data_IF_107938363572
#
_entry.id   IF_107938363572
#
_cell.length_a   1.000
_cell.length_b   1.000
_cell.length_c   1.000
_cell.angle_alpha   90.00
_cell.angle_beta   90.00
_cell.angle_gamma   90.00
#
_symmetry.space_group_name_H-M   'P 1'
#
loop_
_entity.id
_entity.type
_entity.pdbx_description
1 polymer ?
#
# COMPACT_ATOMS: atom_id res chain seq x y z
N UNK A 1 -5.24 -29.69 10.50
CA UNK A 1 -6.08 -28.53 10.96
C UNK A 1 -6.01 -28.62 12.47
N UNK A 2 -5.89 -27.53 12.88
CA UNK A 2 -5.73 -27.35 14.10
C UNK A 2 -7.18 -26.96 15.18
N UNK A 3 -6.59 -27.32 16.39
CA UNK A 3 -7.89 -27.44 17.49
C UNK A 3 -8.79 -26.20 17.61
N UNK A 4 -8.37 -25.14 17.05
CA UNK A 4 -9.27 -23.67 16.99
C UNK A 4 -10.21 -24.03 16.13
N UNK A 5 -10.22 -24.31 14.68
CA UNK A 5 -10.80 -24.30 13.41
C UNK A 5 -11.66 -25.70 13.93
N UNK A 6 -10.93 -26.97 14.29
CA UNK A 6 -12.14 -27.55 14.49
C UNK A 6 -13.00 -27.39 15.74
N UNK A 7 -12.77 -26.85 17.27
CA UNK A 7 -13.62 -26.24 17.38
C UNK A 7 -14.89 -24.82 16.85
N UNK A 8 -14.50 -23.79 15.97
CA UNK A 8 -15.10 -22.90 15.46
C UNK A 8 -16.20 -24.06 14.25
N UNK A 9 -15.78 -25.11 13.78
CA UNK A 9 -16.66 -25.93 12.80
C UNK A 9 -17.69 -26.38 13.63
N UNK A 10 -17.58 -26.80 15.38
CA UNK A 10 -18.54 -26.78 16.01
C UNK A 10 -19.33 -26.32 16.06
N UNK A 11 -19.30 -25.14 16.67
CA UNK A 11 -19.54 -24.20 16.54
C UNK A 11 -20.89 -23.52 15.38
N UNK A 12 -19.93 -23.86 14.37
CA UNK A 12 -20.84 -23.47 13.08
C UNK A 12 -21.89 -24.48 13.14
N UNK A 13 -21.66 -26.13 13.49
CA UNK A 13 -22.88 -26.71 13.74
C UNK A 13 -23.80 -26.91 14.28
N UNK A 14 -23.62 -25.85 15.65
CA UNK A 14 -24.51 -25.49 16.46
C UNK A 14 -25.48 -24.48 15.72
N UNK A 15 -24.91 -23.35 15.08
CA UNK A 15 -25.65 -22.51 14.58
C UNK A 15 -26.46 -23.23 13.24
N UNK A 16 -26.16 -24.48 12.60
CA UNK A 16 -27.00 -24.90 11.29
C UNK A 16 -28.08 -25.71 11.90
N UNK A 17 -27.49 -25.98 12.93
CA UNK A 17 -28.73 -27.25 13.81
C UNK A 17 -29.89 -26.56 13.72
N UNK A 18 -29.72 -25.43 14.51
CA UNK A 18 -30.49 -23.86 14.86
C UNK A 18 -30.91 -23.11 13.61
N UNK A 19 -30.68 -23.49 12.87
CA UNK A 19 -31.62 -23.14 11.58
C UNK A 19 -30.92 -21.44 10.80
N UNK A 20 -29.60 -21.51 11.21
CA UNK A 20 -28.87 -20.01 11.29
C UNK A 20 -27.35 -20.66 10.05
N UNK A 21 -27.23 -20.45 8.86
CA UNK A 21 -25.87 -20.54 8.14
C UNK A 21 -24.68 -19.74 8.93
N UNK A 22 -23.36 -20.70 9.32
CA UNK A 22 -22.44 -20.18 9.66
C UNK A 22 -21.22 -20.87 8.85
N UNK A 23 -20.11 -20.45 8.93
CA UNK A 23 -18.97 -21.01 8.01
C UNK A 23 -17.59 -19.91 8.90
N UNK A 24 -17.04 -20.85 9.20
CA UNK A 24 -15.29 -20.49 9.38
C UNK A 24 -14.50 -19.61 8.35
N UNK A 25 -14.48 -18.30 8.81
CA UNK A 25 -14.67 -17.49 7.25
C UNK A 25 -12.90 -17.65 7.08
N UNK A 26 -12.26 -18.12 6.22
CA UNK A 26 -11.12 -18.47 5.15
C UNK A 26 -10.11 -19.28 5.88
N UNK A 27 -11.02 -20.89 6.66
CA UNK A 27 -10.41 -21.56 7.41
C UNK A 27 -8.66 -21.48 7.38
N UNK A 28 -8.38 -22.04 6.10
CA UNK A 28 -6.77 -21.96 5.91
C UNK A 28 -6.23 -21.19 6.09
N UNK A 29 -6.14 -19.65 5.93
CA UNK A 29 -5.80 -18.44 6.05
C UNK A 29 -6.10 -18.52 7.89
N UNK A 30 -6.89 -18.58 8.54
CA UNK A 30 -6.89 -18.41 9.84
C UNK A 30 -5.67 -19.72 10.57
N UNK A 31 -5.35 -20.95 9.57
CA UNK A 31 -5.16 -21.94 10.12
C UNK A 31 -3.54 -21.33 10.47
N UNK A 32 -3.05 -20.54 9.52
CA UNK A 32 -1.75 -20.09 9.28
C UNK A 32 -1.68 -19.29 9.95
N UNK A 33 -2.15 -17.76 10.55
CA UNK A 33 -2.59 -17.11 11.15
C UNK A 33 -1.78 -17.26 12.64
N UNK A 34 -2.72 -18.85 12.91
CA UNK A 34 -2.89 -19.28 14.47
C UNK A 34 -1.50 -19.46 14.71
N UNK A 35 -0.34 -20.30 13.18
CA UNK A 35 0.67 -20.57 13.35
C UNK A 35 1.69 -19.34 14.00
N UNK A 36 1.24 -18.18 13.91
CA UNK A 36 1.77 -16.92 14.46
C UNK A 36 1.71 -16.25 15.62
N UNK A 37 0.80 -16.47 16.15
CA UNK A 37 -0.11 -15.84 17.11
C UNK A 37 -0.07 -16.27 18.84
N UNK A 38 0.35 -16.03 19.71
CA UNK A 38 0.10 -16.90 21.01
C UNK A 38 -0.98 -16.73 21.51
N UNK A 39 -2.14 -15.80 20.84
CA UNK A 39 -3.71 -16.02 21.38
C UNK A 39 -4.68 -16.83 19.84
N UNK A 40 -4.96 -17.76 20.15
CA UNK A 40 -5.68 -18.60 19.56
C UNK A 40 -7.49 -17.75 19.40
N UNK A 41 -7.31 -17.21 18.17
CA UNK A 41 -8.70 -16.19 17.39
C UNK A 41 -8.96 -16.82 16.26
N UNK A 42 -10.15 -17.22 16.07
CA UNK A 42 -10.93 -17.82 14.65
C UNK A 42 -12.55 -16.90 14.48
N UNK A 43 -12.86 -16.46 13.76
CA UNK A 43 -13.55 -15.47 12.33
C UNK A 43 -14.68 -16.38 12.51
N UNK A 44 -15.49 -16.11 12.62
CA UNK A 44 -17.06 -17.16 11.96
C UNK A 44 -17.85 -15.93 11.33
N UNK A 45 -18.51 -16.27 10.07
CA UNK A 45 -19.71 -15.08 9.61
C UNK A 45 -20.71 -16.51 9.91
N UNK A 46 -21.78 -15.79 10.15
CA UNK A 46 -22.93 -16.17 10.25
C UNK A 46 -24.45 -14.95 10.21
N UNK A 47 -25.78 -15.54 10.19
CA UNK A 47 -26.64 -14.94 9.90
C UNK A 47 -27.39 -14.67 11.07
N UNK A 48 -27.08 -14.79 12.33
CA UNK A 48 -27.33 -14.96 13.40
C UNK A 48 -27.02 -13.55 13.89
N UNK A 49 -28.28 -12.98 14.76
CA UNK A 49 -27.60 -11.78 15.43
C UNK A 49 -27.36 -12.06 16.87
N UNK A 50 -26.75 -11.15 17.04
CA UNK A 50 -26.27 -10.76 18.87
C UNK A 50 -27.04 -12.07 20.07
N UNK A 51 -28.51 -11.28 19.96
CA UNK A 51 -29.37 -11.86 20.50
C UNK A 51 -29.93 -13.33 20.61
N UNK A 52 -29.43 -13.78 19.80
CA UNK A 52 -29.47 -15.41 18.74
C UNK A 52 -28.21 -16.28 19.03
N UNK A 53 -27.08 -15.62 19.24
CA UNK A 53 -25.61 -15.64 19.30
C UNK A 53 -25.64 -16.04 20.71
N UNK A 54 -26.35 -15.03 21.75
CA UNK A 54 -26.02 -15.01 23.64
C UNK A 54 -27.16 -16.13 23.69
N UNK A 55 -28.13 -16.39 23.20
CA UNK A 55 -29.41 -17.25 23.55
C UNK A 55 -28.86 -18.94 23.45
N UNK A 56 -28.10 -19.15 22.34
CA UNK A 56 -26.86 -20.65 22.39
C UNK A 56 -25.88 -20.67 22.65
N UNK A 57 -25.14 -19.67 22.55
CA UNK A 57 -23.44 -19.48 23.66
C UNK A 57 -23.42 -18.27 24.97
N UNK A 58 -24.13 -18.35 25.64
CA UNK A 58 -24.46 -17.84 26.94
C UNK A 58 -23.33 -16.86 27.70
N UNK A 59 -22.04 -17.66 26.88
CA UNK A 59 -20.68 -16.24 27.23
C UNK A 59 -20.17 -15.06 26.32
N UNK A 60 -21.40 -15.37 25.32
CA UNK A 60 -21.55 -14.65 24.13
C UNK A 60 -21.71 -13.02 24.69
N UNK A 61 -20.89 -11.84 24.33
CA UNK A 61 -21.24 -10.46 24.34
C UNK A 61 -21.05 -9.78 23.04
N UNK A 62 -21.68 -8.49 22.88
CA UNK A 62 -21.20 -8.00 21.70
C UNK A 62 -20.08 -7.78 21.38
N UNK A 63 -19.33 -7.84 20.02
CA UNK A 63 -17.96 -7.48 19.70
C UNK A 63 -17.23 -6.60 20.05
N UNK A 64 -16.42 -6.41 20.22
CA UNK A 64 -14.97 -5.43 20.30
C UNK A 64 -14.90 -4.64 19.04
N UNK A 65 -14.74 -5.31 18.00
CA UNK A 65 -13.89 -5.38 16.90
C UNK A 65 -15.08 -4.38 16.08
N UNK A 66 -14.71 -3.09 15.25
CA UNK A 66 -16.08 -2.86 13.91
C UNK A 66 -16.33 -3.92 13.07
N UNK A 67 -17.75 -4.51 13.24
CA UNK A 67 -18.41 -5.01 12.13
C UNK A 67 -18.23 -6.54 12.77
N UNK A 68 -17.85 -6.89 13.95
CA UNK A 68 -18.27 -7.92 14.65
C UNK A 68 -19.92 -8.15 15.50
N UNK A 69 -20.75 -9.13 15.46
CA UNK A 69 -21.84 -9.02 15.83
C UNK A 69 -22.02 -9.38 17.56
N UNK A 70 -20.77 -10.49 17.58
CA UNK A 70 -20.29 -10.85 19.11
C UNK A 70 -18.97 -11.68 18.75
N UNK A 71 -18.68 -12.29 20.19
CA UNK A 71 -17.73 -12.43 20.68
C UNK A 71 -17.38 -13.17 22.05
N UNK A 72 -17.33 -14.89 21.76
CA UNK A 72 -16.81 -15.36 23.37
C UNK A 72 -15.52 -16.06 23.13
N UNK A 73 -15.14 -16.67 24.38
CA UNK A 73 -13.79 -17.17 24.30
C UNK A 73 -13.94 -18.31 24.62
N UNK A 74 -13.77 -19.60 24.66
CA UNK A 74 -13.92 -21.47 25.49
C UNK A 74 -12.31 -21.48 25.09
N UNK A 75 -12.47 -22.28 25.73
CA UNK A 75 -10.32 -23.29 25.33
C UNK A 75 -9.79 -22.70 25.44
N UNK A 76 -9.93 -20.73 25.84
CA UNK A 76 -8.17 -20.20 25.58
C UNK A 76 -8.46 -19.69 23.70
N UNK A 77 -9.51 -19.65 23.21
CA UNK A 77 -9.69 -19.74 21.94
C UNK A 77 -11.06 -18.26 21.69
N UNK A 78 -10.94 -16.92 21.29
CA UNK A 78 -11.82 -16.28 21.12
C UNK A 78 -12.45 -16.44 19.75
N UNK A 79 -13.63 -16.65 19.86
CA UNK A 79 -14.71 -16.98 18.73
C UNK A 79 -14.93 -15.74 18.32
N UNK A 80 -14.87 -14.87 17.12
CA UNK A 80 -15.53 -13.26 16.71
C UNK A 80 -16.62 -13.86 15.89
N UNK A 81 -18.16 -13.11 15.93
CA UNK A 81 -19.09 -14.08 15.02
C UNK A 81 -18.99 -12.38 13.92
N UNK A 82 -19.35 -12.58 12.47
CA UNK A 82 -19.56 -11.42 11.68
C UNK A 82 -20.99 -11.62 10.67
N UNK A 83 -21.15 -10.84 10.54
CA UNK A 83 -22.69 -11.14 9.98
C UNK A 83 -22.25 -11.61 8.09
N UNK A 84 -23.36 -12.74 8.20
CA UNK A 84 -23.35 -13.04 6.93
C UNK A 84 -23.70 -11.81 6.03
N UNK A 85 -23.64 -11.69 5.00
CA UNK A 85 -23.72 -10.83 4.00
C UNK A 85 -24.58 -11.82 2.68
N UNK A 86 -26.10 -11.72 3.17
CA UNK A 86 -26.69 -12.31 2.37
C UNK A 86 -27.73 -10.71 1.74
N UNK A 87 -27.35 -10.95 0.81
CA UNK A 87 -28.34 -9.87 -0.25
C UNK A 87 -29.38 -10.38 -0.13
N UNK A 88 -30.67 -9.58 -0.49
CA UNK A 88 -32.18 -9.70 -0.88
C UNK A 88 -32.68 -10.93 -1.84
N UNK A 89 -31.59 -10.81 -2.59
CA UNK A 89 -31.53 -11.43 -4.19
C UNK A 89 -31.00 -12.97 -3.62
N UNK A 90 -32.19 -14.28 -3.84
CA UNK A 90 -32.06 -15.31 -3.76
C UNK A 90 -30.53 -16.22 -4.68
N UNK A 91 -29.33 -15.48 -4.99
CA UNK A 91 -28.33 -15.43 -5.64
C UNK A 91 -27.20 -15.18 -4.51
N UNK A 92 -26.51 -15.90 -3.87
CA UNK A 92 -25.48 -15.92 -3.35
C UNK A 92 -24.62 -14.76 -3.89
N UNK A 93 -24.63 -14.11 -3.60
CA UNK A 93 -23.55 -12.78 -4.41
C UNK A 93 -21.96 -13.41 -3.95
N UNK A 94 -21.25 -12.99 -4.72
CA UNK A 94 -19.98 -13.91 -4.54
C UNK A 94 -19.97 -13.52 -2.82
N UNK A 95 -19.89 -15.52 -2.62
CA UNK A 95 -20.24 -15.98 -1.17
C UNK A 95 -18.76 -15.33 -0.66
N UNK A 96 -18.28 -14.17 -1.00
CA UNK A 96 -17.01 -13.86 -0.55
C UNK A 96 -16.95 -13.40 0.78
N UNK A 97 -16.10 -14.66 1.26
CA UNK A 97 -15.75 -14.95 2.56
C UNK A 97 -15.59 -13.45 3.20
N UNK A 98 -16.04 -13.18 4.06
CA UNK A 98 -15.66 -11.90 4.71
C UNK A 98 -14.51 -11.47 5.24
N UNK A 99 -13.52 -10.95 4.48
CA UNK A 99 -12.20 -10.61 4.73
C UNK A 99 -12.34 -9.70 6.07
N UNK A 100 -11.50 -10.21 7.32
CA UNK A 100 -11.49 -9.09 8.51
C UNK A 100 -10.17 -8.41 8.08
N UNK A 101 -10.23 -7.00 8.20
CA UNK A 101 -9.17 -6.85 8.19
C UNK A 101 -7.74 -7.27 8.84
N UNK A 102 -7.86 -8.10 9.98
CA UNK A 102 -7.28 -8.74 10.73
C UNK A 102 -6.22 -9.49 9.79
N UNK A 103 -7.34 -10.22 8.52
CA UNK A 103 -6.31 -11.16 7.82
C UNK A 103 -5.86 -10.45 6.26
N UNK A 104 -6.48 -9.03 6.26
CA UNK A 104 -5.38 -8.25 5.37
C UNK A 104 -4.13 -8.11 5.78
N UNK A 105 -4.51 -7.57 7.07
CA UNK A 105 -3.15 -6.99 7.74
C UNK A 105 -1.92 -8.49 8.17
N UNK A 106 -2.61 -9.89 8.25
CA UNK A 106 -1.66 -10.63 8.58
C UNK A 106 -1.43 -11.76 7.18
N UNK A 107 -2.29 -11.15 5.83
CA UNK A 107 -0.80 -11.30 4.93
C UNK A 107 0.26 -10.57 4.37
N UNK A 108 1.01 -11.57 4.51
CA UNK A 108 2.41 -11.49 4.15
C UNK A 108 2.76 -11.65 2.46
N UNK A 109 2.90 -10.81 2.10
CA UNK A 109 3.03 -10.92 0.45
C UNK A 109 4.13 -11.99 -0.23
N UNK A 110 4.92 -12.17 0.70
CA UNK A 110 6.09 -13.28 0.55
C UNK A 110 5.29 -14.84 0.32
N UNK A 111 4.02 -15.14 1.29
CA UNK A 111 4.07 -16.22 1.69
C UNK A 111 2.33 -16.30 1.67
N UNK A 112 1.80 -15.86 0.18
CA UNK A 112 0.60 -15.74 -0.05
C UNK A 112 0.24 -17.12 -0.44
N UNK A 113 -0.97 -17.22 0.29
CA UNK A 113 -2.01 -18.83 -0.15
C UNK A 113 -2.64 -18.44 -1.44
N UNK A 114 -2.45 -19.70 -2.05
CA UNK A 114 -3.63 -19.67 -3.56
C UNK A 114 -5.13 -20.31 -2.58
N UNK A 115 -5.78 -19.49 -2.54
CA UNK A 115 -7.05 -19.71 -2.14
C UNK A 115 -8.03 -19.31 -2.94
N UNK A 116 -8.62 -20.79 -3.58
CA UNK A 116 -10.08 -20.81 -4.07
C UNK A 116 -11.11 -19.92 -3.73
N UNK A 117 -11.54 -18.48 -3.82
CA UNK A 117 -12.52 -17.73 -3.35
C UNK A 117 -13.75 -18.58 -4.61
N UNK A 118 -13.77 -19.72 -4.08
CA UNK A 118 -15.65 -20.23 -4.47
C UNK A 118 -16.33 -19.36 -3.51
N UNK A 119 -17.85 -19.05 -4.18
CA UNK A 119 -18.71 -18.88 -3.29
C UNK A 119 -19.30 -20.24 -2.38
N UNK A 120 -19.53 -19.82 -0.80
CA UNK A 120 -20.10 -20.83 -0.13
C UNK A 120 -21.36 -21.24 -1.16
N UNK A 121 -21.43 -22.96 -1.15
CA UNK A 121 -22.15 -23.70 -1.42
C UNK A 121 -23.42 -23.08 -0.69
N UNK A 122 -24.57 -23.03 -1.01
CA UNK A 122 -25.93 -22.71 -0.31
C UNK A 122 -25.97 -24.13 0.31
N UNK A 123 -26.41 -24.26 1.50
CA UNK A 123 -26.34 -25.59 2.61
C UNK A 123 -27.41 -26.38 2.32
N UNK A 124 -28.22 -25.67 1.40
CA UNK A 124 -29.56 -26.56 0.65
C UNK A 124 -29.19 -28.01 0.11
N UNK A 125 -28.02 -28.71 0.06
CA UNK A 125 -27.19 -29.93 -0.40
C UNK A 125 -26.24 -30.69 0.40
N UNK A 126 -26.88 -30.13 1.57
CA UNK A 126 -26.37 -31.87 3.17
C UNK A 126 -24.62 -31.80 3.06
N UNK A 127 -24.39 -31.40 2.23
CA UNK A 127 -23.11 -31.49 1.67
C UNK A 127 -21.98 -31.29 2.65
N UNK A 128 -21.26 -31.64 3.33
CA UNK A 128 -20.25 -31.05 4.49
C UNK A 128 -19.84 -30.03 4.20
N UNK A 129 -19.70 -28.80 5.34
CA UNK A 129 -19.30 -27.34 5.01
C UNK A 129 -17.96 -27.41 5.00
N UNK A 130 -17.22 -28.70 5.25
CA UNK A 130 -15.98 -29.45 5.06
C UNK A 130 -15.49 -29.74 3.54
N UNK A 131 -16.19 -29.82 2.64
CA UNK A 131 -15.75 -30.09 1.08
C UNK A 131 -15.39 -28.29 0.70
N UNK A 132 -16.24 -27.57 0.91
CA UNK A 132 -16.23 -26.03 0.32
C UNK A 132 -14.78 -25.63 1.17
N UNK A 133 -14.37 -26.03 1.90
CA UNK A 133 -12.58 -25.94 2.11
C UNK A 133 -12.01 -26.28 1.26
N UNK A 134 -11.89 -27.29 1.02
CA UNK A 134 -10.83 -28.25 0.13
C UNK A 134 -10.66 -27.29 -1.45
N UNK A 135 -11.70 -26.84 -2.01
CA UNK A 135 -11.97 -25.53 -3.08
C UNK A 135 -11.22 -24.32 -2.83
N UNK A 136 -10.82 -24.18 -1.29
CA UNK A 136 -9.73 -22.74 -1.07
C UNK A 136 -8.33 -23.06 -1.49
N UNK A 137 -8.20 -24.42 -1.60
CA UNK A 137 -6.90 -25.18 -1.92
C UNK A 137 -6.27 -24.54 -3.32
N UNK A 138 -7.50 -24.59 -4.22
CA UNK A 138 -7.00 -24.33 -5.86
C UNK A 138 -7.08 -23.19 -6.20
N UNK A 139 -7.21 -22.28 -5.98
CA UNK A 139 -7.00 -20.63 -6.35
C UNK A 139 -7.06 -19.98 -7.31
N UNK A 140 -8.40 -19.58 -7.44
CA UNK A 140 -8.93 -18.37 -8.54
C UNK A 140 -10.19 -18.06 -8.15
N UNK A 141 -10.34 -16.54 -7.92
CA UNK A 141 -11.51 -15.76 -8.16
C UNK A 141 -12.87 -16.13 -8.92
N UNK A 142 -14.02 -16.53 -8.92
CA UNK A 142 -14.84 -17.15 -9.56
C UNK A 142 -16.14 -16.63 -9.14
N UNK A 143 -16.90 -15.60 -9.84
CA UNK A 143 -18.06 -15.67 -9.89
C UNK A 143 -19.11 -16.85 -9.68
N UNK A 144 -20.39 -17.05 -8.67
CA UNK A 144 -21.25 -18.02 -8.45
C UNK A 144 -22.46 -17.89 -9.56
N UNK A 145 -22.48 -19.83 -10.15
CA UNK A 145 -23.41 -19.58 -11.57
C UNK A 145 -22.65 -19.09 -12.57
N UNK A 146 -23.51 -18.33 -13.13
CA UNK A 146 -23.17 -18.00 -14.93
C UNK A 146 -22.58 -16.41 -14.63
N UNK A 147 -21.16 -16.27 -14.47
CA UNK A 147 -20.97 -15.18 -14.19
C UNK A 147 -21.52 -13.60 -14.91
N UNK A 148 -22.30 -13.96 -16.40
CA UNK A 148 -23.05 -13.00 -16.66
C UNK A 148 -24.47 -12.22 -16.29
N UNK A 149 -24.82 -13.56 -15.60
CA UNK A 149 -26.26 -13.14 -14.98
C UNK A 149 -26.03 -13.03 -13.05
N UNK A 150 -25.03 -13.30 -12.65
CA UNK A 150 -24.54 -12.88 -11.67
C UNK A 150 -24.43 -11.45 -11.74
N UNK A 151 -22.97 -10.91 -13.01
CA UNK A 151 -23.26 -9.09 -12.82
C UNK A 151 -24.53 -8.76 -13.66
N UNK A 152 -25.20 -9.34 -13.91
CA UNK A 152 -26.75 -8.57 -14.67
C UNK A 152 -27.63 -7.84 -12.82
N UNK A 153 -27.51 -8.80 -12.00
CA UNK A 153 -28.18 -8.67 -10.85
C UNK A 153 -27.45 -7.54 -10.09
N UNK A 154 -26.31 -7.51 -10.14
CA UNK A 154 -25.26 -6.79 -8.87
C UNK A 154 -24.00 -6.49 -9.95
N UNK A 155 -23.35 -5.35 -10.75
CA UNK A 155 -22.76 -4.92 -11.20
C UNK A 155 -21.42 -4.78 -10.38
N UNK A 156 -21.69 -3.86 -9.12
CA UNK A 156 -20.64 -4.29 -7.95
C UNK A 156 -19.46 -4.95 -7.51
N UNK A 157 -20.41 -6.71 -8.47
CA UNK A 157 -19.81 -7.62 -8.37
C UNK A 157 -17.83 -7.57 -8.87
N UNK A 158 -17.75 -7.00 -10.10
CA UNK A 158 -17.21 -6.92 -10.94
C UNK A 158 -15.64 -6.52 -10.41
N UNK A 159 -15.58 -5.30 -9.65
CA UNK A 159 -15.11 -4.34 -8.70
C UNK A 159 -14.81 -4.99 -7.47
N UNK A 160 -15.75 -5.86 -6.66
CA UNK A 160 -15.12 -6.69 -6.05
C UNK A 160 -14.14 -7.71 -6.02
N UNK A 161 -14.55 -8.72 -7.29
CA UNK A 161 -13.89 -9.70 -7.56
C UNK A 161 -12.70 -9.09 -8.84
N UNK A 162 -12.17 -8.37 -8.66
CA UNK A 162 -10.96 -7.21 -9.41
C UNK A 162 -10.53 -7.34 -7.76
N UNK A 163 -11.19 -6.69 -6.64
CA UNK A 163 -10.79 -6.42 -4.99
C UNK A 163 -9.58 -7.55 -5.39
N UNK A 164 -10.74 -8.77 -4.43
CA UNK A 164 -9.89 -10.08 -4.07
C UNK A 164 -9.20 -10.85 -5.00
N UNK A 165 -9.04 -10.85 -6.22
CA UNK A 165 -8.36 -11.20 -6.87
C UNK A 165 -6.54 -10.53 -6.49
N UNK A 166 -6.61 -8.70 -6.66
CA UNK A 166 -5.40 -8.27 -6.42
C UNK A 166 -5.16 -8.35 -4.72
N UNK A 167 -5.95 -8.77 -3.75
CA UNK A 167 -5.18 -8.40 -2.47
C UNK A 167 -4.87 -9.90 -1.77
N UNK A 168 -5.69 -11.04 -2.46
CA UNK A 168 -5.13 -12.44 -2.61
C UNK A 168 -3.92 -12.88 -3.67
N UNK A 169 -3.88 -11.92 -4.98
CA UNK A 169 -3.02 -12.78 -5.88
C UNK A 169 -3.37 -13.69 -6.59
N UNK A 170 -4.72 -13.38 -6.76
CA UNK A 170 -5.28 -15.21 -6.89
C UNK A 170 -5.56 -14.80 -8.47
N UNK A 171 -5.81 -15.59 -9.46
CA UNK A 171 -6.24 -15.35 -10.82
C UNK A 171 -7.81 -15.18 -11.18
N UNK A 172 -8.20 -13.99 -12.17
CA UNK A 172 -9.60 -14.43 -12.17
C UNK A 172 -9.99 -15.82 -13.13
N UNK A 173 -11.06 -16.22 -12.64
CA UNK A 173 -11.64 -17.34 -13.58
C UNK A 173 -11.90 -17.16 -14.94
N UNK A 174 -11.63 -17.77 -16.02
CA UNK A 174 -11.78 -16.73 -17.21
C UNK A 174 -13.25 -16.66 -17.81
N UNK A 175 -13.95 -17.16 -17.08
CA UNK A 175 -14.94 -17.22 -17.56
C UNK A 175 -15.46 -15.58 -16.82
N UNK A 176 -15.20 -15.47 -15.51
CA UNK A 176 -15.68 -14.41 -14.46
C UNK A 176 -15.06 -12.99 -15.37
N UNK A 177 -13.78 -13.55 -15.66
CA UNK A 177 -12.84 -12.22 -16.31
C UNK A 177 -13.82 -11.86 -17.51
N UNK A 178 -13.94 -12.51 -18.42
CA UNK A 178 -14.88 -12.44 -20.14
C UNK A 178 -15.78 -11.88 -19.53
N UNK A 179 -16.83 -12.31 -18.52
CA UNK A 179 -18.04 -11.51 -18.08
C UNK A 179 -17.80 -9.95 -17.34
N UNK A 180 -16.78 -9.84 -16.81
CA UNK A 180 -16.41 -8.58 -16.25
C UNK A 180 -16.11 -7.23 -17.59
N UNK A 181 -14.91 -8.12 -18.68
CA UNK A 181 -14.74 -7.30 -19.72
C UNK A 181 -16.10 -6.95 -20.23
N UNK A 182 -17.61 -8.02 -20.64
CA UNK A 182 -18.37 -7.86 -21.48
C UNK A 182 -19.05 -6.56 -20.72
N UNK A 183 -18.71 -6.58 -19.52
CA UNK A 183 -19.83 -5.75 -18.16
C UNK A 183 -19.35 -4.09 -17.87
N UNK A 184 -18.13 -4.14 -18.47
CA UNK A 184 -17.52 -3.22 -18.28
C UNK A 184 -18.04 -1.65 -18.33
N UNK A 185 -18.77 -1.30 -19.14
CA UNK A 185 -19.01 -0.15 -19.19
C UNK A 185 -20.66 -0.55 -18.89
N UNK A 186 -21.14 -1.63 -18.31
CA UNK A 186 -22.74 -1.26 -17.58
C UNK A 186 -21.82 -1.27 -15.95
N UNK A 187 -20.71 -1.52 -15.52
CA UNK A 187 -20.24 -1.24 -14.28
C UNK A 187 -20.36 0.15 -13.98
N UNK A 188 -19.63 0.91 -14.76
CA UNK A 188 -19.41 2.24 -14.82
C UNK A 188 -21.19 3.00 -14.58
N UNK A 189 -22.08 2.77 -15.85
CA UNK A 189 -23.40 2.99 -16.06
C UNK A 189 -24.24 2.64 -14.67
N UNK A 190 -24.16 1.90 -13.48
CA UNK A 190 -24.94 1.20 -13.15
C UNK A 190 -24.27 1.05 -11.50
N UNK A 191 -22.67 1.52 -11.69
CA UNK A 191 -22.41 1.57 -10.25
C UNK A 191 -21.74 2.82 -9.69
N UNK A 192 -22.24 3.26 -8.15
CA UNK A 192 -21.39 4.62 -8.27
C UNK A 192 -20.40 4.73 -7.88
N UNK A 193 -19.22 5.99 -8.39
CA UNK A 193 -18.21 6.50 -8.02
C UNK A 193 -17.86 6.37 -6.51
N UNK A 194 -18.63 6.33 -5.59
CA UNK A 194 -19.11 6.01 -4.15
C UNK A 194 -18.62 4.69 -3.49
N UNK A 195 -19.81 3.61 -4.36
CA UNK A 195 -19.57 2.09 -4.15
C UNK A 195 -18.21 1.36 -4.80
N UNK A 196 -17.71 2.10 -5.98
CA UNK A 196 -16.50 1.66 -6.75
C UNK A 196 -15.43 2.28 -5.60
N UNK A 197 -15.36 3.27 -4.94
CA UNK A 197 -14.32 3.96 -4.02
C UNK A 197 -14.62 3.25 -2.77
N UNK A 198 -15.66 3.03 -1.72
CA UNK A 198 -16.23 1.89 -1.05
C UNK A 198 -14.96 0.24 -1.06
N UNK A 199 -15.04 -0.24 -2.15
CA UNK A 199 -14.46 -1.48 -3.04
C UNK A 199 -12.82 -0.94 -2.51
N UNK A 200 -12.74 0.02 -3.39
CA UNK A 200 -11.10 0.31 -4.03
C UNK A 200 -10.87 0.92 -2.17
N UNK A 201 -11.11 1.21 -1.46
CA UNK A 201 -10.63 1.63 -0.03
C UNK A 201 -10.34 0.35 0.98
N UNK A 202 -10.88 -0.75 0.12
CA UNK A 202 -10.56 -2.33 1.07
C UNK A 202 -9.81 -3.11 0.05
N UNK A 203 -8.95 -2.42 -0.55
CA UNK A 203 -7.86 -2.87 -1.51
C UNK A 203 -6.85 -2.57 -0.63
N UNK A 204 -5.48 -3.43 -0.41
CA UNK A 204 -5.06 -3.87 0.72
C UNK A 204 -3.68 -2.37 -0.10
N UNK A 205 -2.82 -1.79 0.76
CA UNK A 205 -1.94 -0.85 -0.12
C UNK A 205 -0.62 -1.51 -0.79
N UNK A 206 -0.21 -2.54 -0.71
CA UNK A 206 0.81 -3.19 -1.25
C UNK A 206 -0.49 -3.85 -2.28
N UNK A 207 -1.60 -4.12 -2.47
CA UNK A 207 -1.86 -4.80 -3.69
C UNK A 207 -2.60 -3.70 -4.91
N UNK A 208 -2.75 -2.60 -4.19
CA UNK A 208 -3.12 -1.25 -4.85
C UNK A 208 -2.56 -1.51 -6.40
N UNK A 209 -1.38 -1.57 -7.12
CA UNK A 209 -0.75 -1.80 -8.61
C UNK A 209 -1.72 -2.87 -9.10
N UNK A 210 -1.77 -4.07 -8.36
CA UNK A 210 -2.59 -5.05 -9.25
C UNK A 210 -3.50 -4.73 -9.52
N UNK A 211 -4.61 -4.04 -8.46
CA UNK A 211 -6.21 -4.06 -8.68
C UNK A 211 -6.30 -3.17 -9.55
N UNK A 212 -5.39 -2.04 -10.06
CA UNK A 212 -5.50 -1.17 -11.06
C UNK A 212 -4.60 -1.58 -12.23
N UNK A 213 -3.42 -2.33 -12.09
CA UNK A 213 -3.61 -3.09 -13.64
C UNK A 213 -4.98 -4.06 -13.84
N UNK A 214 -5.32 -4.73 -13.17
CA UNK A 214 -6.52 -5.53 -13.05
C UNK A 214 -8.01 -4.70 -14.05
N UNK A 215 -8.18 -3.63 -13.17
CA UNK A 215 -9.10 -2.35 -14.07
C UNK A 215 -8.75 -1.89 -15.49
N UNK A 216 -7.45 -1.80 -14.84
CA UNK A 216 -6.78 -1.85 -17.29
C UNK A 216 -7.79 -2.80 -17.98
N UNK A 217 -6.88 -3.85 -17.57
CA UNK A 217 -6.91 -4.86 -18.60
C UNK A 217 -8.23 -5.22 -19.16
N UNK A 218 -9.26 -4.92 -18.10
CA UNK A 218 -10.83 -5.39 -18.19
C UNK A 218 -11.69 -4.59 -18.72
N UNK A 219 -10.63 -3.01 -19.01
CA UNK A 219 -11.55 -1.53 -19.17
C UNK A 219 -12.45 -0.87 -18.50
N UNK A 220 -12.10 -1.11 -17.12
CA UNK A 220 -13.10 -0.28 -16.35
C UNK A 220 -12.02 0.87 -15.80
N UNK A 221 -10.99 0.76 -15.73
CA UNK A 221 -10.02 2.25 -15.84
C UNK A 221 -10.24 3.24 -16.33
N UNK A 222 -10.24 3.01 -18.41
CA UNK A 222 -10.30 3.83 -18.95
C UNK A 222 -12.01 4.77 -18.25
N UNK A 223 -12.73 4.24 -18.14
CA UNK A 223 -13.91 5.26 -17.72
C UNK A 223 -14.52 5.67 -16.76
N UNK A 224 -13.34 5.07 -15.58
CA UNK A 224 -13.46 5.56 -13.66
C UNK A 224 -12.06 7.02 -13.77
N UNK A 225 -11.34 6.41 -14.40
CA UNK A 225 -10.20 7.48 -14.16
C UNK A 225 -9.02 7.12 -15.71
N UNK A 226 -9.88 8.03 -16.61
CA UNK A 226 -8.92 7.95 -18.11
C UNK A 226 -7.95 8.49 -17.98
N UNK A 227 -7.48 9.73 -16.85
CA UNK A 227 -6.06 10.40 -16.85
C UNK A 227 -5.44 9.11 -16.72
N UNK A 228 -5.24 8.12 -15.44
CA UNK A 228 -4.37 6.77 -15.30
C UNK A 228 -4.48 6.11 -15.94
N UNK A 229 -5.66 6.17 -16.91
CA UNK A 229 -5.45 5.12 -18.36
C UNK A 229 -4.88 5.42 -19.02
N UNK A 230 -5.06 6.36 -20.05
CA UNK A 230 -4.36 7.09 -20.54
C UNK A 230 -2.26 7.33 -20.51
N UNK A 231 -2.06 6.84 -19.18
CA UNK A 231 -0.48 7.15 -19.23
C UNK A 231 0.10 5.53 -19.93
N UNK A 232 -0.82 4.63 -20.38
CA UNK A 232 -0.41 3.49 -20.80
C UNK A 232 0.17 3.82 -22.32
N UNK A 233 -0.62 5.59 -23.00
CA UNK A 233 -0.17 5.18 -24.18
C UNK A 233 1.19 6.51 -24.52
N UNK A 234 1.61 7.17 -22.88
CA UNK A 234 3.08 7.80 -23.29
C UNK A 234 4.16 7.31 -22.52
N UNK A 235 5.33 7.12 -23.69
CA UNK A 235 6.29 7.17 -23.32
C UNK A 235 7.58 7.63 -22.95
N UNK A 236 8.44 6.96 -22.03
CA UNK A 236 9.33 7.34 -21.24
C UNK A 236 10.74 6.74 -21.31
N UNK A 237 11.69 7.18 -20.61
CA UNK A 237 13.24 6.24 -20.89
C UNK A 237 13.08 5.89 -18.90
N UNK A 238 13.43 4.50 -19.48
CA UNK A 238 13.50 3.95 -18.04
C UNK A 238 14.99 3.77 -17.38
N UNK A 239 15.83 3.60 -18.17
CA UNK A 239 17.62 3.60 -17.77
C UNK A 239 18.13 4.81 -18.84
N UNK A 240 19.39 5.06 -18.40
CA UNK A 240 20.19 5.44 -19.09
C UNK A 240 20.72 4.99 -20.85
N UNK A 241 20.13 3.40 -20.17
CA UNK A 241 21.22 2.79 -21.68
C UNK A 241 20.03 2.81 -22.76
N UNK A 242 19.02 3.97 -22.15
CA UNK A 242 17.39 4.14 -23.28
C UNK A 242 16.79 3.09 -23.77
N UNK A 243 16.20 2.06 -22.37
CA UNK A 243 15.16 1.59 -22.75
C UNK A 243 14.42 2.41 -22.26
N UNK A 244 12.89 1.95 -23.07
CA UNK A 244 11.63 2.55 -22.97
C UNK A 244 10.34 1.90 -22.23
N UNK A 245 9.78 2.61 -21.63
CA UNK A 245 8.74 2.21 -20.69
C UNK A 245 7.38 2.87 -20.98
N UNK A 246 6.47 2.13 -21.08
CA UNK A 246 5.06 3.49 -20.61
C UNK A 246 5.18 4.10 -19.40
N UNK A 247 4.35 5.43 -19.33
CA UNK A 247 4.21 6.21 -17.83
C UNK A 247 3.27 5.20 -17.02
N UNK A 248 2.79 4.41 -17.39
CA UNK A 248 1.52 3.56 -16.81
C UNK A 248 2.36 2.42 -15.74
N UNK A 249 3.47 1.63 -17.03
CA UNK A 249 4.04 0.73 -15.98
C UNK A 249 5.11 0.97 -14.88
N UNK A 250 5.54 2.29 -15.16
CA UNK A 250 6.65 2.96 -14.30
C UNK A 250 5.85 3.59 -13.50
N UNK A 251 4.32 3.61 -13.31
CA UNK A 251 3.55 4.29 -12.39
C UNK A 251 3.29 3.29 -11.53
N UNK A 252 2.88 2.00 -12.14
CA UNK A 252 2.56 0.71 -11.26
C UNK A 252 3.91 0.35 -10.47
N UNK A 253 4.70 0.27 -11.15
CA UNK A 253 6.20 -0.12 -10.58
C UNK A 253 6.77 0.36 -9.13
N UNK A 254 6.22 2.39 -9.14
CA UNK A 254 6.33 2.78 -8.35
C UNK A 254 5.45 2.63 -7.04
N UNK A 255 3.88 2.44 -7.47
CA UNK A 255 2.87 1.89 -6.41
C UNK A 255 3.70 0.69 -5.72
N UNK A 256 4.11 -0.73 -6.76
CA UNK A 256 3.96 -1.87 -6.39
C UNK A 256 5.85 -1.42 -5.03
N UNK A 257 6.39 -0.35 -5.31
CA UNK A 257 7.97 -0.26 -3.76
C UNK A 257 7.39 0.44 -3.69
N UNK A 258 6.31 1.24 -3.08
CA UNK A 258 6.35 2.49 -2.30
C UNK A 258 5.56 1.57 -1.10
N UNK A 259 5.00 0.77 -0.72
CA UNK A 259 4.75 0.22 0.69
C UNK A 259 5.39 -1.00 1.56
N UNK A 260 6.68 0.30 1.84
CA UNK A 260 7.89 -0.63 2.61
C UNK A 260 7.82 -0.70 4.07
N UNK A 261 8.40 -1.10 4.96
CA UNK A 261 8.72 -1.33 6.49
C UNK A 261 7.85 -0.06 7.24
N UNK A 262 8.21 1.38 7.26
CA UNK A 262 7.26 1.99 7.98
C UNK A 262 5.78 2.86 7.05
N UNK A 263 5.50 2.40 6.09
CA UNK A 263 4.67 2.82 5.00
C UNK A 263 3.59 1.64 4.72
N UNK A 264 4.16 0.51 5.20
CA UNK A 264 2.97 -0.42 4.69
C UNK A 264 1.71 -0.89 4.46
N UNK A 265 0.78 -0.03 5.34
CA UNK A 265 -0.57 0.52 5.47
C UNK A 265 -0.97 1.66 5.34
N UNK A 266 0.62 2.78 4.11
CA UNK A 266 0.05 4.11 3.48
C UNK A 266 -0.77 3.61 2.62
N UNK A 267 -1.85 4.06 2.60
CA UNK A 267 -3.01 3.98 1.66
C UNK A 267 -2.88 4.68 1.03
N UNK A 268 -3.17 6.08 1.83
CA UNK A 268 -2.95 7.75 1.09
C UNK A 268 -1.45 7.89 0.30
N UNK A 269 -0.60 7.54 0.68
CA UNK A 269 0.77 7.80 0.24
C UNK A 269 0.92 6.96 -0.86
N UNK A 270 0.14 5.43 -1.49
CA UNK A 270 0.02 4.76 -2.11
C UNK A 270 -0.77 5.41 -3.28
N UNK A 271 -1.70 5.98 -2.64
CA UNK A 271 -2.62 6.93 -4.03
C UNK A 271 -2.23 7.95 -4.43
N UNK A 272 -1.26 8.89 -3.42
CA UNK A 272 -0.13 9.75 -3.82
C UNK A 272 0.63 9.63 -5.32
N UNK A 273 1.58 8.40 -4.96
CA UNK A 273 2.36 7.45 -5.73
C UNK A 273 1.71 6.67 -6.95
N UNK A 274 -0.18 6.77 -7.03
CA UNK A 274 -0.51 5.97 -8.16
C UNK A 274 -0.86 7.53 -8.71
N UNK A 275 -0.74 8.82 -8.69
CA UNK A 275 -1.34 10.31 -8.91
C UNK A 275 0.08 10.68 -9.22
N UNK A 276 1.50 10.53 -8.98
CA UNK A 276 2.25 11.11 -9.00
C UNK A 276 2.95 11.76 -10.31
N UNK A 277 2.79 11.30 -11.23
CA UNK A 277 3.24 11.06 -13.01
C UNK A 277 1.75 10.99 -13.64
N UNK A 278 0.98 11.50 -12.85
CA UNK A 278 -0.50 11.78 -13.56
C UNK A 278 -0.40 13.35 -14.70
N UNK A 279 0.39 14.35 -14.69
CA UNK A 279 1.23 15.68 -15.24
C UNK A 279 1.61 15.30 -16.33
N UNK A 280 2.27 14.33 -16.48
CA UNK A 280 3.19 13.38 -17.76
C UNK A 280 1.92 14.00 -19.11
N UNK A 281 1.07 13.22 -18.72
CA UNK A 281 0.04 13.00 -19.56
C UNK A 281 -0.05 14.63 -20.27
N UNK A 282 -0.36 15.60 -19.74
CA UNK A 282 -0.32 16.97 -20.38
C UNK A 282 0.54 18.22 -20.73
N UNK A 283 1.91 17.26 -20.14
CA UNK A 283 3.31 18.07 -20.35
C UNK A 283 4.27 17.29 -21.23
N UNK A 284 4.27 16.17 -21.82
CA UNK A 284 4.56 15.32 -22.43
C UNK A 284 5.07 16.46 -23.87
N UNK A 285 6.41 16.62 -24.74
CA UNK A 285 7.66 17.14 -25.14
C UNK A 285 8.14 16.48 -25.56
N UNK A 286 8.25 15.76 -27.01
CA UNK A 286 9.05 14.96 -27.89
C UNK A 286 10.42 16.34 -27.99
N UNK A 287 11.74 16.23 -27.75
CA UNK A 287 12.51 17.56 -28.46
C UNK A 287 13.95 16.50 -27.99
N UNK A 288 14.52 16.62 -29.09
CA UNK A 288 15.86 15.96 -29.75
C UNK A 288 16.16 14.54 -29.28
N UNK A 289 15.03 13.71 -30.01
CA UNK A 289 14.79 12.34 -29.46
C UNK A 289 14.49 11.43 -28.16
N UNK A 290 14.44 12.47 -27.41
CA UNK A 290 14.05 12.17 -25.93
C UNK A 290 12.09 13.40 -26.09
N UNK A 291 11.75 12.36 -24.62
CA UNK A 291 10.29 12.90 -24.24
C UNK A 291 10.90 13.76 -22.95
N UNK A 292 10.28 14.93 -22.42
CA UNK A 292 10.35 15.90 -21.45
C UNK A 292 9.49 16.15 -21.23
N UNK A 293 9.41 16.36 -19.84
CA UNK A 293 7.94 16.41 -18.85
C UNK A 293 8.29 17.98 -17.82
N UNK A 294 8.55 19.09 -18.46
CA UNK A 294 8.48 19.98 -17.81
C UNK A 294 7.12 20.49 -16.78
N UNK A 295 7.19 20.65 -15.27
CA UNK A 295 5.96 20.95 -14.41
C UNK A 295 5.11 19.80 -14.38
N UNK A 296 5.52 18.53 -14.76
CA UNK A 296 4.53 17.40 -14.97
C UNK A 296 3.83 17.63 -13.22
N UNK A 297 5.03 17.52 -12.28
CA UNK A 297 3.91 18.05 -10.73
C UNK A 297 2.85 18.58 -10.36
N UNK A 298 2.95 20.10 -10.85
CA UNK A 298 2.13 21.20 -10.64
C UNK A 298 1.08 21.04 -11.42
N UNK A 299 1.47 20.59 -12.72
CA UNK A 299 -0.11 20.18 -13.49
C UNK A 299 -0.68 18.62 -13.01
N UNK A 300 0.09 18.02 -12.28
CA UNK A 300 -0.39 16.68 -11.88
C UNK A 300 -1.27 16.72 -10.59
N UNK A 301 -0.73 17.52 -9.78
CA UNK A 301 -1.46 18.07 -8.34
C UNK A 301 -3.15 19.28 -8.65
N UNK A 302 -2.66 19.68 -9.63
CA UNK A 302 -4.50 19.99 -10.15
C UNK A 302 -5.13 19.27 -10.98
N UNK A 303 -4.32 17.97 -11.82
CA UNK A 303 -5.49 16.82 -12.49
C UNK A 303 -5.60 16.05 -11.20
N UNK A 304 -4.74 15.97 -10.15
CA UNK A 304 -5.75 14.97 -9.42
C UNK A 304 -6.40 15.51 -8.61
N UNK A 305 -6.55 16.97 -7.86
CA UNK A 305 -7.51 17.36 -7.39
C UNK A 305 -8.53 17.27 -8.12
N UNK A 306 -8.54 17.64 -9.81
CA UNK A 306 -10.17 17.02 -10.47
C UNK A 306 -10.62 15.64 -10.26
N UNK A 307 -9.79 15.24 -9.92
CA UNK A 307 -10.56 13.13 -10.17
C UNK A 307 -10.65 12.95 -8.50
N UNK A 308 -9.80 13.14 -8.37
CA UNK A 308 -10.35 13.09 -6.24
C UNK A 308 -11.90 13.34 -6.27
N UNK A 309 -12.18 14.55 -6.49
CA UNK A 309 -13.36 15.40 -6.41
C UNK A 309 -14.63 14.98 -7.44
N UNK A 310 -14.02 14.26 -8.27
CA UNK A 310 -15.21 13.29 -9.44
C UNK A 310 -15.09 11.98 -8.58
N UNK A 311 -14.38 11.29 -7.99
CA UNK A 311 -14.58 10.17 -7.01
C UNK A 311 -14.54 10.37 -5.55
N UNK A 312 -15.54 11.79 -5.35
CA UNK A 312 -15.73 11.66 -4.27
C UNK A 312 -15.20 11.87 -2.68
N UNK A 313 -13.88 12.11 -2.69
CA UNK A 313 -12.57 12.14 -1.45
C UNK A 313 -13.18 13.20 -0.48
N UNK A 314 -12.76 13.08 0.45
CA UNK A 314 -12.68 14.17 1.52
C UNK A 314 -12.16 15.41 1.22
N UNK A 315 -12.13 16.23 1.48
CA UNK A 315 -11.46 17.78 1.30
C UNK A 315 -10.17 17.69 2.33
N UNK A 316 -10.02 16.87 3.14
CA UNK A 316 -8.64 16.89 4.07
C UNK A 316 -7.73 15.52 3.14
N UNK A 317 -8.31 14.32 2.62
CA UNK A 317 -7.79 13.65 1.51
C UNK A 317 -6.84 14.10 0.02
N UNK A 318 -7.74 15.26 0.00
CA UNK A 318 -7.45 15.92 -1.67
C UNK A 318 -6.71 16.53 -1.48
N UNK A 319 -6.65 17.43 -0.22
CA UNK A 319 -5.37 18.49 -0.34
C UNK A 319 -4.14 17.76 0.20
N UNK A 320 -4.55 16.85 1.50
CA UNK A 320 -3.13 15.62 1.03
C UNK A 320 -2.43 15.29 0.03
N UNK A 321 -2.94 14.41 -0.84
CA UNK A 321 -2.77 13.73 -1.99
C UNK A 321 -2.49 14.65 -3.06
N UNK A 322 -3.29 16.36 -3.43
CA UNK A 322 -2.45 16.93 -3.91
C UNK A 322 -1.12 17.61 -3.78
N UNK A 323 -0.80 17.87 -2.21
CA UNK A 323 0.10 18.14 -1.89
C UNK A 323 1.44 17.20 -1.95
N UNK A 324 1.43 15.86 -1.67
CA UNK A 324 2.59 14.98 -1.88
C UNK A 324 2.85 14.82 -3.48
N UNK A 325 1.61 14.94 -4.45
CA UNK A 325 1.90 14.59 -6.26
C UNK A 325 2.40 16.22 -6.60
N UNK A 326 2.25 17.25 -6.05
CA UNK A 326 3.02 18.83 -6.16
C UNK A 326 4.18 18.84 -5.90
N UNK A 327 4.65 17.92 -5.00
CA UNK A 327 5.89 18.28 -4.00
C UNK A 327 7.32 16.83 -4.47
N UNK A 328 5.91 16.16 -4.53
CA UNK A 328 7.38 14.68 -4.93
C UNK A 328 8.74 15.09 -5.48
N UNK A 329 8.65 15.88 -6.73
CA UNK A 329 10.08 16.09 -7.30
C UNK A 329 11.02 16.80 -6.44
N UNK A 330 10.42 17.25 -5.30
CA UNK A 330 11.82 18.40 -4.74
C UNK A 330 12.97 17.53 -4.19
N UNK A 331 12.75 16.16 -3.70
CA UNK A 331 13.75 15.31 -3.33
C UNK A 331 14.76 14.91 -4.01
N UNK A 332 14.42 14.97 -5.52
CA UNK A 332 15.08 14.02 -6.84
C UNK A 332 16.44 15.28 -6.83
N UNK A 333 16.79 16.11 -6.22
CA UNK A 333 17.45 17.04 -6.86
C UNK A 333 18.73 17.13 -5.67
N UNK A 334 19.81 17.38 -5.60
CA UNK A 334 21.21 17.56 -4.93
C UNK A 334 20.58 18.54 -3.98
N UNK A 335 20.21 18.65 -2.86
CA UNK A 335 19.97 19.81 -1.82
C UNK A 335 20.93 20.26 -1.60
N UNK A 336 20.99 21.58 -0.73
CA UNK A 336 21.76 22.52 0.07
C UNK A 336 21.35 21.94 1.19
N UNK A 337 22.42 22.29 2.55
CA UNK A 337 21.83 22.28 3.76
C UNK A 337 20.30 23.37 3.77
N UNK A 338 20.48 24.70 3.71
CA UNK A 338 19.28 25.25 3.57
C UNK A 338 17.87 24.53 2.33
N UNK A 339 18.48 23.87 1.58
CA UNK A 339 17.42 23.28 0.95
C UNK A 339 16.06 22.06 1.45
N UNK A 340 17.89 21.25 2.18
CA UNK A 340 17.64 19.85 2.91
C UNK A 340 16.33 20.70 4.29
N UNK A 341 16.53 22.12 4.91
CA UNK A 341 15.75 22.03 6.11
C UNK A 341 14.53 22.71 5.21
N UNK A 342 14.28 23.69 4.62
CA UNK A 342 12.85 23.86 3.75
C UNK A 342 12.13 22.83 3.22
N UNK A 343 12.72 21.52 2.66
CA UNK A 343 12.22 20.49 2.51
C UNK A 343 11.79 19.55 3.91
N UNK A 344 12.20 19.65 5.12
CA UNK A 344 11.78 19.01 6.39
C UNK A 344 10.81 19.64 6.74
N UNK A 345 10.65 20.88 6.11
CA UNK A 345 9.75 21.57 6.94
C UNK A 345 8.16 21.97 5.74
N UNK A 346 8.14 21.14 5.17
CA UNK A 346 6.94 20.79 4.23
C UNK A 346 5.97 19.71 5.49
N UNK A 347 5.04 19.74 5.32
CA UNK A 347 4.13 18.58 5.64
C UNK A 347 4.54 17.43 4.87
N UNK A 348 4.11 16.30 6.03
CA UNK A 348 4.59 15.05 5.09
C UNK A 348 5.82 14.43 4.39
N UNK A 349 6.89 15.54 4.80
CA UNK A 349 8.35 14.81 3.75
C UNK A 349 8.37 13.23 3.91
N UNK A 350 8.24 12.75 4.71
CA UNK A 350 8.87 11.75 4.84
C UNK A 350 7.96 10.63 4.00
N UNK A 351 6.94 11.00 3.73
CA UNK A 351 5.79 10.96 2.12
C UNK A 351 6.49 10.98 1.80
N UNK A 352 7.71 12.00 0.67
CA UNK A 352 8.37 12.71 -0.42
C UNK A 352 9.22 11.77 0.09
N UNK A 353 9.95 11.65 0.77
CA UNK A 353 10.83 10.33 1.29
C UNK A 353 11.42 9.27 0.46
N UNK A 354 9.96 8.71 1.02
CA UNK A 354 9.14 7.28 0.25
C UNK A 354 8.98 7.25 -1.29
N UNK A 355 8.16 8.41 -1.26
CA UNK A 355 7.49 8.61 -3.12
C UNK A 355 8.98 8.64 -3.88
N UNK A 356 10.25 9.30 -3.65
CA UNK A 356 11.19 9.23 -4.25
C UNK A 356 12.17 8.10 -4.84
N UNK A 357 12.45 7.21 -3.02
CA UNK A 357 12.69 5.94 -2.96
C UNK A 357 11.88 4.79 -3.59
N UNK A 358 10.10 4.92 -3.60
CA UNK A 358 9.88 3.92 -4.61
C UNK A 358 9.82 4.39 -6.38
N UNK A 359 10.24 5.62 -6.51
CA UNK A 359 10.94 6.18 -7.80
C UNK A 359 12.37 5.18 -8.70
N UNK A 360 13.01 5.77 -7.84
CA UNK A 360 13.93 5.10 -7.64
C UNK A 360 14.33 3.55 -8.09
N UNK A 361 13.51 2.95 -7.22
CA UNK A 361 13.60 1.33 -7.22
C UNK A 361 12.77 1.01 -8.50
N UNK A 362 11.89 1.62 -8.72
CA UNK A 362 11.06 1.57 -10.18
C UNK A 362 12.12 1.61 -11.56
N UNK A 363 12.63 2.48 -11.33
CA UNK A 363 13.68 2.57 -12.85
C UNK A 363 15.31 1.95 -12.16
N UNK A 364 15.62 1.26 -11.30
CA UNK A 364 16.62 0.96 -10.86
C UNK A 364 17.86 2.12 -10.92
N UNK A 365 17.42 3.16 -10.82
CA UNK A 365 17.70 4.47 -10.63
C UNK A 365 19.20 4.80 -9.81
N UNK A 366 19.73 5.77 -9.87
CA UNK A 366 21.44 6.34 -9.34
C UNK A 366 21.01 6.91 -7.57
N UNK A 367 21.31 6.37 -7.03
CA UNK A 367 21.18 6.74 -5.49
C UNK A 367 21.62 7.80 -4.82
N UNK A 368 22.99 8.58 -5.59
CA UNK A 368 23.62 9.18 -5.08
C UNK A 368 22.76 10.62 -4.79
N UNK A 369 21.93 11.39 -5.25
CA UNK A 369 21.05 12.18 -4.61
C UNK A 369 20.28 11.66 -3.59
N UNK A 370 20.10 11.14 -3.67
CA UNK A 370 19.14 10.41 -2.38
C UNK A 370 19.66 10.46 -1.46
N UNK A 371 20.99 9.74 -1.16
CA UNK A 371 21.79 9.58 -0.16
C UNK A 371 22.48 10.54 0.30
N UNK A 372 23.20 11.49 -0.69
CA UNK A 372 23.45 13.17 -0.12
C UNK A 372 22.31 13.85 0.54
N UNK A 373 21.07 13.43 -0.13
CA UNK A 373 20.19 14.46 0.89
C UNK A 373 19.79 13.94 2.11
N UNK A 374 19.82 12.34 2.52
CA UNK A 374 19.68 11.93 3.37
C UNK A 374 20.50 12.30 4.57
N UNK A 375 22.21 12.06 3.99
CA UNK A 375 22.72 12.63 4.67
C UNK A 375 22.91 13.64 5.37
N UNK A 376 22.16 14.33 5.08
CA UNK A 376 22.12 16.46 5.49
C UNK A 376 20.93 16.28 5.80
N UNK A 377 19.57 15.39 6.19
CA UNK A 377 18.86 15.42 6.70
C UNK A 377 18.44 15.14 7.89
N UNK A 378 18.99 14.74 8.26
CA UNK A 378 19.96 14.49 9.84
C UNK A 378 20.44 15.36 10.68
N UNK A 379 21.01 16.30 10.18
CA UNK A 379 21.74 17.30 10.46
C UNK A 379 20.84 19.13 9.92
N UNK A 380 19.64 18.66 9.83
CA UNK A 380 18.54 20.08 9.38
C UNK A 380 18.18 20.12 10.76
N UNK A 381 18.46 19.45 11.87
CA UNK A 381 17.94 19.68 13.35
C UNK A 381 19.03 20.48 13.98
N UNK A 382 20.01 20.65 13.72
CA UNK A 382 21.31 21.17 14.06
C UNK A 382 21.68 23.12 13.60
N UNK A 383 21.67 23.59 14.89
CA UNK A 383 21.34 24.80 14.72
C UNK A 383 22.12 25.47 13.80
N UNK A 384 21.91 26.26 12.91
CA UNK A 384 22.80 26.67 11.54
C UNK A 384 24.47 27.29 12.08
N UNK A 385 24.45 27.69 13.17
CA UNK A 385 25.83 28.01 14.01
C UNK A 385 26.69 26.88 13.50
N UNK A 386 26.34 25.79 14.34
CA UNK A 386 26.96 24.76 13.92
C UNK A 386 27.31 23.55 13.29
N UNK A 387 26.42 24.39 11.68
CA UNK A 387 26.67 23.69 10.72
C UNK A 387 28.36 24.37 9.86
N UNK A 388 28.35 25.03 10.30
CA UNK A 388 29.73 25.50 9.38
C UNK A 388 31.10 24.88 10.54
N UNK A 389 32.08 24.10 9.74
CA UNK A 389 33.32 24.02 11.36
C UNK A 389 33.85 25.41 11.39
N UNK A 390 34.02 25.43 12.58
CA UNK A 390 35.33 26.40 13.23
C UNK A 390 36.01 26.89 12.09
N UNK A 391 36.68 26.14 11.65
CA UNK A 391 37.57 26.05 10.75
C UNK A 391 37.29 25.73 9.28
N UNK A 392 37.64 26.55 8.45
CA UNK A 392 37.66 26.17 6.89
C UNK A 392 38.54 24.98 6.16
N UNK A 393 39.14 24.69 5.28
CA UNK A 393 39.96 23.85 4.75
C UNK A 393 41.43 24.40 4.40
N UNK A 394 41.32 26.11 4.16
CA UNK A 394 42.71 26.60 4.68
C UNK A 394 43.30 26.73 5.77
N UNK A 395 42.30 27.20 6.86
CA UNK A 395 43.18 27.05 8.03
C UNK A 395 43.37 25.47 8.75
N UNK A 396 42.80 24.54 8.63
CA UNK A 396 43.12 23.22 8.80
C UNK A 396 44.57 23.15 8.22
N UNK A 397 44.80 23.32 6.54
CA UNK A 397 45.71 23.07 6.28
C UNK A 397 46.96 24.14 6.75
N UNK A 398 47.01 25.33 7.76
CA UNK A 398 47.65 25.86 7.84
C UNK A 398 47.86 25.29 9.20
N UNK A 399 46.86 24.92 10.14
CA UNK A 399 47.09 24.78 11.65
C UNK A 399 47.89 22.64 11.61
N UNK A 400 47.40 21.75 10.52
CA UNK A 400 47.95 20.85 10.29
C UNK A 400 48.99 20.64 9.22
N UNK A 401 49.68 21.80 9.14
CA UNK A 401 50.77 22.10 7.75
C UNK A 401 50.56 20.53 6.74
N UNK A 402 49.44 20.47 6.08
CA UNK A 402 49.22 19.58 4.91
C UNK A 402 49.09 20.30 3.75
N UNK A 403 49.34 19.69 2.83
CA UNK A 403 49.00 19.74 1.30
C UNK A 403 47.47 19.79 0.98
N UNK A 404 46.86 20.98 0.35
CA UNK A 404 45.68 20.97 -0.66
C UNK A 404 45.28 19.41 -1.25
N UNK A 405 44.08 18.42 -0.39
CA UNK A 405 43.79 16.89 -0.81
C UNK A 405 42.77 16.21 -0.10
N UNK A 406 42.18 15.33 -0.52
CA UNK A 406 41.06 14.79 0.15
C UNK A 406 41.43 14.68 1.83
N UNK A 407 42.12 14.43 2.45
CA UNK A 407 42.48 14.48 3.84
C UNK A 407 41.93 15.50 4.29
N UNK A 408 42.29 16.77 3.49
CA UNK A 408 41.74 18.25 3.95
C UNK A 408 40.13 17.85 4.38
N UNK A 409 39.18 17.24 3.36
CA UNK A 409 38.22 17.55 3.46
C UNK A 409 37.57 16.30 4.37
N UNK A 410 38.60 15.48 4.70
CA UNK A 410 38.08 14.19 5.96
C UNK A 410 38.06 15.12 7.36
N UNK A 411 38.85 15.71 7.45
CA UNK A 411 39.22 16.40 8.67
C UNK A 411 37.98 17.31 8.60
N UNK A 412 37.81 17.95 7.75
CA UNK A 412 37.01 19.32 7.74
C UNK A 412 35.37 18.48 8.34
N UNK A 413 34.87 17.37 7.71
CA UNK A 413 34.11 16.53 7.89
C UNK A 413 33.56 16.08 9.18
N UNK A 414 35.14 15.40 9.75
CA UNK A 414 35.18 14.72 11.38
C UNK A 414 35.14 15.87 12.15
N UNK A 415 35.62 17.13 11.71
CA UNK A 415 35.32 18.28 13.09
C UNK A 415 34.33 18.91 13.02
N UNK A 416 33.48 18.83 11.82
CA UNK A 416 31.89 19.28 11.99
C UNK A 416 31.28 18.33 12.59
N UNK A 417 31.66 16.80 12.31
CA UNK A 417 30.93 15.81 13.51
C UNK A 417 31.10 15.54 14.85
N UNK A 418 32.18 16.44 14.85
CA UNK A 418 32.92 16.51 16.84
C UNK A 418 31.97 17.50 17.31
N UNK A 419 31.94 19.22 16.39
CA UNK A 419 31.31 20.25 16.62
C UNK A 419 30.03 19.54 16.90
N UNK A 420 29.28 19.16 16.07
CA UNK A 420 27.53 18.61 16.54
C UNK A 420 27.33 17.57 17.21
N UNK A 421 28.71 16.83 17.67
CA UNK A 421 28.14 16.29 18.87
C UNK A 421 28.58 16.29 20.44
N UNK A 422 28.92 17.96 20.04
CA UNK A 422 29.48 19.04 21.42
C UNK A 422 30.62 18.44 21.93
N UNK A 423 31.33 17.51 21.02
CA UNK A 423 32.75 17.42 21.78
C UNK A 423 33.93 18.23 21.43
N UNK A 424 33.24 19.51 20.32
CA UNK A 424 34.64 20.52 20.36
C UNK A 424 33.69 21.76 20.26
N UNK A 425 33.69 22.31 21.53
CA UNK A 425 32.56 23.61 21.83
C UNK A 425 33.46 25.13 21.44
N UNK A 426 34.24 24.63 20.96
CA UNK A 426 34.95 26.24 20.37
C UNK A 426 36.45 26.26 19.37
N UNK A 427 36.73 27.34 19.24
CA UNK A 427 37.61 27.48 17.95
C UNK A 427 38.68 26.62 18.38
N UNK A 428 39.04 26.84 19.86
CA UNK A 428 40.33 26.40 20.20
C UNK A 428 40.05 25.10 20.50
N UNK A 429 39.18 24.63 21.03
CA UNK A 429 39.00 23.40 20.64
C UNK A 429 39.29 22.69 19.37
N UNK A 430 38.70 23.30 18.34
CA UNK A 430 38.54 22.84 16.80
C UNK A 430 40.24 22.79 16.48
N UNK A 431 41.45 23.47 16.52
CA UNK A 431 42.77 23.70 16.38
C UNK A 431 43.13 22.38 16.79
N UNK A 432 42.95 21.75 17.86
CA UNK A 432 43.81 20.67 18.50
C UNK A 432 42.98 19.54 18.00
N UNK A 433 41.82 19.59 17.87
CA UNK A 433 41.03 18.15 17.25
C UNK A 433 41.44 18.19 15.83
N UNK A 434 41.44 18.93 14.90
CA UNK A 434 42.11 18.60 13.47
C UNK A 434 43.94 18.49 13.60
N UNK A 435 44.82 19.16 14.08
CA UNK A 435 45.91 18.91 14.47
C UNK A 435 46.39 17.36 15.30
N UNK A 436 45.46 16.90 16.15
CA UNK A 436 45.22 15.70 16.64
C UNK A 436 44.66 14.24 15.56
N UNK A 437 44.20 14.57 14.80
CA UNK A 437 43.55 13.87 13.72
C UNK A 437 44.40 13.55 13.03
N UNK A 438 45.08 15.14 12.29
CA UNK A 438 45.90 14.88 10.99
C UNK A 438 47.39 14.09 11.60
N UNK A 439 47.82 14.04 12.63
CA UNK A 439 49.36 13.11 13.59
C UNK A 439 47.99 11.87 13.84
N UNK A 440 47.66 11.55 13.26
CA UNK A 440 47.21 10.27 13.42
C UNK A 440 46.49 9.24 12.25
N UNK A 441 46.14 10.39 11.60
CA UNK A 441 45.70 10.07 9.85
C UNK A 441 46.88 10.00 9.24
N UNK A 442 48.81 10.41 9.49
CA UNK A 442 49.55 10.43 9.05
C UNK A 442 51.01 9.86 9.53
N UNK A 443 50.33 8.90 10.31
CA UNK A 443 51.48 7.72 10.83
C UNK A 443 50.87 6.46 10.67
#
# INVERSE_FOLDING_TARGET
MQKAIKEAIAICKILLRNGYDAHVINAPLQEQLLQKTQTAEVDIACESNLDTIVKLFPKARAGAEDQAVAEFTENDILFRFYPLEMTEASHPELSLLRITPRMIHALNPAKRLQLRITGFGSPAHGDNVYDSFEDFKTGSVRLTGLADETLHHNYLLAIRALRFSANFDLPLDPNTRLAIVRASTRVLDYVSATDIMGEWRQVAAESIYRFVRLLHEVHILQGLIPEIDALSCIRQQRTEDGEEETVFDHTLDCVRCYPEEDFHYDWLGTMATLFHDVGKLFTGEFFDGQWTFYQHHRVGAKVTRKILRRLHFSPEDIDLLCHLVGNHMRFHFMLTDRGVRRFKELDEYSRLIAMYRADLRARNGNYTSFNHNLKYLDRAETPERLLEPFLNGNEIMQETQLAPGPLVGVIREALLQAQIAGKVPDRAAAIEFVQTYARRAGG
#
